data_IF_391354165973
#
_entry.id   IF_391354165973
#
_cell.length_a   1.000
_cell.length_b   1.000
_cell.length_c   1.000
_cell.angle_alpha   90.00
_cell.angle_beta   90.00
_cell.angle_gamma   90.00
#
_symmetry.space_group_name_H-M   'P 1'
#
loop_
_entity.id
_entity.type
_entity.pdbx_description
1 polymer ?
#
# COMPACT_ATOMS: atom_id res chain seq x y z
N UNK A 1 -3.21 20.07 -3.22
CA UNK A 1 -4.65 19.09 -2.78
C UNK A 1 -3.19 18.10 -1.69
N UNK A 2 -2.99 18.37 -0.89
CA UNK A 2 -2.09 17.58 -0.10
C UNK A 2 -2.44 16.53 1.01
N UNK A 3 -2.64 15.93 -0.11
CA UNK A 3 -3.17 14.22 0.43
C UNK A 3 -1.51 13.95 0.91
N UNK A 4 -1.38 12.69 1.31
CA UNK A 4 -0.39 11.85 2.11
C UNK A 4 0.42 11.20 1.42
N UNK A 5 1.13 11.67 0.21
CA UNK A 5 1.58 11.17 -0.87
C UNK A 5 2.49 10.12 -0.59
N UNK A 6 3.32 10.01 0.22
CA UNK A 6 4.46 9.47 0.95
C UNK A 6 4.23 8.09 1.59
N UNK A 7 2.69 8.04 1.84
CA UNK A 7 2.09 6.85 2.91
C UNK A 7 2.11 6.11 2.13
N UNK A 8 1.86 5.67 1.16
CA UNK A 8 2.04 4.15 0.54
C UNK A 8 2.91 4.27 -0.68
N UNK A 9 3.67 3.20 -0.69
CA UNK A 9 3.79 3.54 -2.49
C UNK A 9 3.13 3.91 -3.63
N UNK A 10 3.54 4.47 -4.60
CA UNK A 10 3.19 4.54 -5.73
C UNK A 10 2.42 3.37 -6.84
N UNK A 11 2.90 3.07 -6.78
CA UNK A 11 2.33 1.52 -7.29
C UNK A 11 0.78 0.71 -6.64
N UNK A 12 0.59 1.23 -5.35
CA UNK A 12 -0.38 0.60 -4.55
C UNK A 12 -1.60 1.94 -4.69
N UNK A 13 -1.38 3.19 -5.51
CA UNK A 13 -2.39 4.10 -5.36
C UNK A 13 -4.01 3.95 -6.10
N UNK A 14 -3.95 3.07 -5.99
CA UNK A 14 -5.06 2.31 -6.49
C UNK A 14 -5.87 1.92 -5.13
N UNK A 15 -5.50 1.84 -4.40
CA UNK A 15 -5.95 1.23 -2.80
C UNK A 15 -6.93 2.16 -2.74
N UNK A 16 -8.19 2.22 -2.14
CA UNK A 16 -8.71 3.50 -1.20
C UNK A 16 -9.46 2.24 0.06
N UNK A 17 -9.23 3.38 1.21
CA UNK A 17 -9.31 2.74 1.99
C UNK A 17 -9.29 3.87 3.71
N UNK A 18 -9.97 3.51 4.31
CA UNK A 18 -9.77 4.04 5.68
C UNK A 18 -8.85 3.72 6.91
N UNK A 19 -7.97 4.49 7.12
CA UNK A 19 -6.94 3.93 8.22
C UNK A 19 -7.41 4.86 10.04
N UNK A 20 -7.84 3.78 10.38
CA UNK A 20 -8.05 4.25 11.93
C UNK A 20 -7.07 3.64 12.89
N UNK A 21 -6.37 4.54 13.64
CA UNK A 21 -5.27 4.44 14.42
C UNK A 21 -5.41 5.30 15.91
N UNK A 22 -5.66 4.75 17.01
CA UNK A 22 -5.89 5.11 18.47
C UNK A 22 -4.17 6.03 18.84
N UNK A 23 -3.38 5.36 18.16
CA UNK A 23 -1.82 5.54 18.67
C UNK A 23 -1.64 6.71 17.82
N UNK A 24 -2.25 7.51 16.99
CA UNK A 24 -1.40 8.85 16.30
C UNK A 24 -2.15 10.02 17.10
N UNK A 25 -1.24 10.76 17.35
CA UNK A 25 -1.65 11.90 18.42
C UNK A 25 -2.95 13.06 17.60
N UNK A 26 -4.06 13.56 17.82
CA UNK A 26 -4.44 14.28 17.10
C UNK A 26 -4.13 15.93 16.95
N UNK A 27 -2.89 16.23 17.86
CA UNK A 27 -2.56 17.32 17.57
C UNK A 27 -0.96 17.32 17.00
N UNK A 28 -0.53 17.14 15.93
CA UNK A 28 0.78 16.39 15.65
C UNK A 28 0.47 17.26 14.16
N UNK A 29 1.50 17.77 14.27
CA UNK A 29 1.98 19.01 12.40
C UNK A 29 1.96 17.73 11.12
N UNK A 30 2.17 18.30 10.25
CA UNK A 30 2.38 17.81 8.98
C UNK A 30 3.75 17.31 8.65
N UNK A 31 4.62 17.94 9.26
CA UNK A 31 5.73 18.01 9.46
C UNK A 31 6.43 16.38 10.61
N UNK A 32 6.04 16.43 11.57
CA UNK A 32 6.34 15.52 12.85
C UNK A 32 5.17 14.28 12.06
N UNK A 33 4.03 14.35 11.18
CA UNK A 33 3.03 13.01 10.90
C UNK A 33 4.28 12.45 10.08
N UNK A 34 5.46 12.65 8.44
CA UNK A 34 6.09 12.47 8.29
C UNK A 34 6.92 11.75 8.73
N UNK A 35 7.67 12.40 9.48
CA UNK A 35 8.81 11.42 10.16
C UNK A 35 8.48 10.36 11.68
N UNK A 36 6.69 10.28 11.69
CA UNK A 36 6.75 9.37 12.91
C UNK A 36 6.55 7.95 12.88
N UNK A 37 7.59 7.05 13.31
CA UNK A 37 7.86 6.08 13.16
C UNK A 37 6.29 4.73 13.15
N UNK A 38 5.27 5.36 13.82
CA UNK A 38 4.09 4.52 13.84
C UNK A 38 3.66 4.32 12.38
N UNK A 39 3.76 5.71 12.03
CA UNK A 39 3.23 5.99 10.65
C UNK A 39 3.70 5.05 9.23
N UNK A 40 5.30 5.21 9.16
CA UNK A 40 6.20 4.11 8.64
C UNK A 40 5.99 2.57 9.30
N UNK A 41 5.20 2.12 10.44
CA UNK A 41 5.22 1.09 10.61
C UNK A 41 3.45 0.49 10.22
N UNK A 42 2.66 1.70 9.72
CA UNK A 42 1.25 1.55 9.72
C UNK A 42 1.19 1.15 7.79
N UNK A 43 2.55 2.14 7.30
CA UNK A 43 2.30 2.29 5.89
C UNK A 43 3.24 0.54 5.52
N UNK A 44 4.52 0.20 6.01
CA UNK A 44 4.64 -0.87 5.85
C UNK A 44 3.70 -2.64 6.43
N UNK A 45 2.92 -2.12 7.40
CA UNK A 45 1.85 -3.16 7.66
C UNK A 45 0.97 -3.12 6.26
N UNK A 46 0.15 -1.70 5.71
CA UNK A 46 -0.78 -1.84 4.93
C UNK A 46 -0.13 -2.93 3.03
N UNK A 47 1.45 -1.99 3.05
CA UNK A 47 1.77 -2.67 2.09
C UNK A 47 1.88 -4.38 2.19
N UNK A 48 2.27 -4.90 3.03
CA UNK A 48 2.10 -6.14 4.05
C UNK A 48 0.85 -6.59 3.23
N UNK A 49 0.07 -6.16 4.27
CA UNK A 49 -1.59 -6.91 3.73
C UNK A 49 -2.37 -6.70 2.65
N UNK A 50 -2.19 -5.76 1.47
CA UNK A 50 -2.13 -5.50 0.42
C UNK A 50 -1.86 -6.93 -0.73
N UNK A 51 -0.19 -7.08 -0.31
CA UNK A 51 0.44 -8.06 -1.28
C UNK A 51 -0.33 -9.57 -0.53
N UNK A 52 -0.05 -9.45 0.24
CA UNK A 52 -1.41 -11.08 1.09
C UNK A 52 -2.59 -11.21 0.55
N UNK A 53 -3.51 -10.06 0.24
CA UNK A 53 -4.82 -9.49 -0.63
C UNK A 53 -4.46 -10.31 -2.29
N UNK A 54 -3.52 -10.21 -2.68
CA UNK A 54 -3.06 -10.40 -3.98
C UNK A 54 -2.92 -11.39 -4.20
N UNK A 55 -1.94 -12.21 -3.13
CA UNK A 55 -2.05 -13.56 -3.48
C UNK A 55 -3.23 -14.60 -3.17
N UNK A 56 -4.25 -14.05 -1.77
CA UNK A 56 -5.60 -14.84 -1.86
C UNK A 56 -6.30 -14.37 -2.79
N UNK A 57 -6.38 -13.56 -3.58
CA UNK A 57 -6.87 -13.29 -5.04
C UNK A 57 -6.34 -14.12 -5.92
N UNK A 58 -5.35 -14.37 -6.07
CA UNK A 58 -4.63 -15.31 -7.44
C UNK A 58 -4.64 -16.53 -7.12
N UNK A 59 -5.48 -17.08 -5.95
CA UNK A 59 -5.56 -18.46 -5.95
C UNK A 59 -7.29 -18.81 -6.40
N UNK A 60 -7.79 -17.83 -7.02
CA UNK A 60 -9.17 -17.77 -7.81
C UNK A 60 -9.20 -17.03 -9.08
N UNK A 61 -9.09 -18.33 -10.26
CA UNK A 61 -8.55 -17.84 -11.74
C UNK A 61 -8.97 -16.53 -12.32
N UNK A 62 -10.70 -16.57 -12.00
CA UNK A 62 -11.55 -15.46 -12.56
C UNK A 62 -11.41 -13.91 -12.24
N UNK A 63 -11.53 -14.18 -10.49
CA UNK A 63 -11.44 -12.89 -10.45
C UNK A 63 -9.93 -12.32 -9.90
N UNK A 64 -9.21 -13.17 -10.43
CA UNK A 64 -7.20 -12.34 -10.48
C UNK A 64 -7.49 -11.87 -11.78
N UNK A 65 -8.10 -12.53 -13.27
CA UNK A 65 -7.48 -12.27 -14.28
C UNK A 65 -8.48 -10.42 -14.67
N UNK A 66 -9.51 -10.15 -14.16
CA UNK A 66 -10.41 -9.34 -13.79
C UNK A 66 -9.17 -8.28 -13.63
N UNK A 67 -8.46 -8.55 -12.00
CA UNK A 67 -7.53 -7.64 -10.83
C UNK A 67 -6.57 -7.66 -12.22
N UNK A 68 -5.55 -8.43 -12.64
CA UNK A 68 -4.35 -8.26 -13.22
C UNK A 68 -4.62 -7.68 -14.77
N UNK A 69 -5.91 -7.46 -15.21
CA UNK A 69 -6.83 -6.78 -16.50
C UNK A 69 -5.81 -5.47 -16.25
N UNK A 70 -7.15 -4.85 -14.92
CA UNK A 70 -6.86 -3.49 -14.66
C UNK A 70 -5.72 -2.97 -13.69
N UNK A 71 -4.99 -3.75 -12.89
CA UNK A 71 -4.17 -3.53 -12.00
C UNK A 71 -2.65 -3.97 -12.78
N UNK A 72 -2.25 -4.37 -14.03
CA UNK A 72 -0.90 -5.47 -13.64
C UNK A 72 0.25 -4.30 -14.47
N UNK A 73 -0.02 -3.00 -14.84
CA UNK A 73 0.77 -2.03 -14.56
C UNK A 73 1.45 -1.58 -13.38
N UNK A 74 0.53 -1.64 -12.45
CA UNK A 74 0.61 -1.30 -10.90
C UNK A 74 1.74 -2.62 -10.61
N UNK A 75 1.09 -3.79 -10.36
CA UNK A 75 2.22 -4.88 -10.04
C UNK A 75 3.86 -4.24 -10.74
N UNK A 76 3.35 -4.68 -11.94
CA UNK A 76 5.13 -3.90 -12.69
C UNK A 76 5.75 -3.29 -12.20
N UNK A 77 5.29 -2.15 -12.20
CA UNK A 77 5.73 -0.69 -11.32
C UNK A 77 6.20 -1.23 -10.03
N UNK A 78 5.41 -1.92 -9.19
CA UNK A 78 5.88 -2.04 -7.57
C UNK A 78 7.12 -3.27 -7.62
N UNK A 79 7.64 -3.99 -9.11
CA UNK A 79 8.68 -5.03 -9.18
C UNK A 79 9.88 -4.38 -9.52
N UNK A 80 9.80 -2.98 -10.11
CA UNK A 80 10.68 -2.25 -10.64
C UNK A 80 11.01 -1.40 -9.03
N UNK A 81 10.44 -0.79 -8.34
CA UNK A 81 10.28 0.86 -7.41
C UNK A 81 10.74 -0.22 -6.02
N UNK A 82 9.86 -1.25 -5.43
CA UNK A 82 9.87 -2.33 -4.31
C UNK A 82 10.37 -3.37 -4.04
N UNK A 83 11.92 -3.23 -4.44
CA UNK A 83 12.72 -3.94 -4.13
C UNK A 83 12.97 -5.18 -2.87
N UNK A 84 12.08 -4.49 -2.00
CA UNK A 84 12.05 -5.36 -0.91
C UNK A 84 10.90 -6.74 -0.93
N UNK A 85 9.77 -6.25 -1.99
CA UNK A 85 8.68 -7.01 -2.04
C UNK A 85 8.47 -7.76 -3.47
N UNK A 86 10.09 -7.18 -4.07
CA UNK A 86 9.86 -7.99 -5.49
C UNK A 86 9.63 -9.69 -5.91
N UNK A 87 9.91 -10.22 -4.67
CA UNK A 87 9.79 -11.65 -4.75
C UNK A 87 8.44 -12.16 -4.57
N UNK A 88 7.42 -11.18 -4.18
CA UNK A 88 5.66 -11.04 -3.68
C UNK A 88 5.42 -10.99 -5.03
N UNK A 89 5.19 -9.96 -5.93
CA UNK A 89 5.02 -9.19 -6.58
C UNK A 89 4.82 -10.20 -7.88
#
# INVERSE_FOLDING_TARGET
MDEFDDFMPHYLCFVKGVVNSDDIPLNISRELLQDNRILKFIARSLVRRCLEMFAELAEDNDPYKAFYAAFSTNIKLGIHDDGANRARL
#
